data_IF_594739441309
#
_entry.id   IF_594739441309
#
_cell.length_a   1.000
_cell.length_b   1.000
_cell.length_c   1.000
_cell.angle_alpha   90.00
_cell.angle_beta   90.00
_cell.angle_gamma   90.00
#
_symmetry.space_group_name_H-M   'P 1'
#
loop_
_entity.id
_entity.type
_entity.pdbx_description
1 polymer ?
#
# COMPACT_ATOMS: atom_id res chain seq x y z
N UNK A 1 -28.95 25.69 -20.55
CA UNK A 1 -28.73 25.07 -19.47
C UNK A 1 -27.71 23.90 -19.28
N UNK A 2 -26.35 24.08 -18.90
CA UNK A 2 -25.96 24.01 -17.56
C UNK A 2 -24.82 24.90 -17.78
N UNK A 3 -24.96 26.23 -16.73
CA UNK A 3 -23.97 27.07 -16.32
C UNK A 3 -23.32 26.64 -15.07
N UNK A 4 -23.55 25.21 -14.49
CA UNK A 4 -22.91 25.19 -13.43
C UNK A 4 -21.73 24.45 -13.73
N UNK A 5 -21.12 24.09 -14.58
CA UNK A 5 -19.52 23.83 -14.62
C UNK A 5 -18.65 24.94 -14.69
N UNK A 6 -19.21 26.23 -14.22
CA UNK A 6 -18.30 27.65 -14.66
C UNK A 6 -16.85 28.04 -14.12
N UNK A 7 -16.86 27.41 -12.95
CA UNK A 7 -15.77 27.81 -12.17
C UNK A 7 -14.73 26.40 -12.01
N UNK A 8 -15.38 25.21 -11.66
CA UNK A 8 -14.76 24.02 -11.31
C UNK A 8 -14.09 23.81 -12.35
N UNK A 9 -14.55 23.69 -13.65
CA UNK A 9 -14.56 22.95 -14.83
C UNK A 9 -13.06 23.82 -15.42
N UNK A 10 -13.83 25.65 -15.06
CA UNK A 10 -12.71 26.85 -15.58
C UNK A 10 -11.45 26.85 -14.84
N UNK A 11 -11.57 26.08 -13.69
CA UNK A 11 -10.01 25.99 -12.65
C UNK A 11 -9.41 24.70 -13.23
N UNK A 12 -10.57 23.67 -13.46
CA UNK A 12 -9.75 22.22 -14.05
C UNK A 12 -8.85 22.66 -15.26
N UNK A 13 -9.83 23.52 -16.02
CA UNK A 13 -8.97 23.60 -17.15
C UNK A 13 -7.77 24.91 -17.42
N UNK A 14 -7.45 25.51 -16.43
CA UNK A 14 -6.84 26.28 -16.03
C UNK A 14 -5.28 25.38 -15.34
N UNK A 15 -5.63 24.36 -14.96
CA UNK A 15 -4.51 23.56 -13.78
C UNK A 15 -4.41 22.56 -15.61
N UNK A 16 -4.84 22.46 -16.84
CA UNK A 16 -3.83 21.56 -17.70
C UNK A 16 -3.02 21.61 -18.59
N UNK A 17 -2.40 22.95 -18.26
CA UNK A 17 -1.49 23.26 -18.95
C UNK A 17 0.10 23.24 -18.81
N UNK A 18 0.25 22.39 -16.95
CA UNK A 18 0.79 21.80 -16.99
C UNK A 18 1.23 20.78 -15.97
N UNK A 19 1.77 19.32 -16.07
CA UNK A 19 1.06 18.28 -15.27
C UNK A 19 1.72 17.99 -14.07
N UNK A 20 3.15 19.39 -13.64
CA UNK A 20 3.10 19.57 -12.36
C UNK A 20 2.40 20.55 -11.75
N UNK A 21 1.37 21.02 -12.03
CA UNK A 21 0.28 22.12 -11.60
C UNK A 21 -0.38 21.46 -10.94
N UNK A 22 -1.14 19.68 -10.81
CA UNK A 22 -2.14 19.57 -10.54
C UNK A 22 -1.91 19.05 -9.13
N UNK A 23 0.02 18.24 -9.32
CA UNK A 23 0.07 18.00 -8.27
C UNK A 23 0.19 18.68 -7.06
N UNK A 24 1.00 19.95 -7.44
CA UNK A 24 1.55 21.29 -6.89
C UNK A 24 -0.21 21.87 -6.35
N UNK A 25 -1.21 21.82 -6.92
CA UNK A 25 -2.48 22.01 -6.53
C UNK A 25 -3.26 21.20 -5.41
N UNK A 26 -2.97 20.22 -6.02
CA UNK A 26 -3.58 18.86 -4.68
C UNK A 26 -2.79 18.94 -2.83
N UNK A 27 -1.46 19.44 -3.36
CA UNK A 27 -0.15 19.47 -2.30
C UNK A 27 -1.23 21.05 -1.44
N UNK A 28 -1.38 22.08 -2.19
CA UNK A 28 -1.87 23.10 -1.42
C UNK A 28 -3.31 23.26 -0.92
N UNK A 29 -4.36 21.72 -1.57
CA UNK A 29 -5.44 21.47 -1.10
C UNK A 29 -5.31 21.43 0.06
N UNK A 30 -4.36 19.84 0.50
CA UNK A 30 -4.21 19.12 1.15
C UNK A 30 -3.53 19.83 2.70
N UNK A 31 -2.20 20.81 2.39
CA UNK A 31 -2.18 21.96 3.72
C UNK A 31 -3.26 22.79 3.60
N UNK A 32 -4.40 23.43 2.70
CA UNK A 32 -5.32 24.13 3.29
C UNK A 32 -6.21 23.14 4.60
N UNK A 33 -6.39 22.40 3.84
CA UNK A 33 -7.26 21.10 4.83
C UNK A 33 -6.55 20.86 5.71
N UNK A 34 -5.51 20.19 6.41
CA UNK A 34 -4.06 19.69 7.20
C UNK A 34 -4.92 22.04 8.30
N UNK A 35 -4.42 22.58 7.74
CA UNK A 35 -4.47 24.06 8.41
C UNK A 35 -5.91 24.04 8.93
N UNK A 36 -7.19 23.93 8.10
CA UNK A 36 -8.24 23.78 8.50
C UNK A 36 -9.02 22.96 9.78
N UNK A 37 -8.60 21.78 9.36
CA UNK A 37 -8.76 20.54 10.46
C UNK A 37 -7.78 21.01 11.77
N UNK A 38 -6.74 21.99 11.65
CA UNK A 38 -6.36 22.48 13.25
C UNK A 38 -7.05 23.50 13.98
N UNK A 39 -7.30 24.50 13.06
CA UNK A 39 -8.16 25.55 13.14
C UNK A 39 -9.56 24.76 14.05
N UNK A 40 -10.22 24.09 13.62
CA UNK A 40 -11.85 23.68 13.74
C UNK A 40 -11.13 22.72 14.97
N UNK A 41 -10.26 21.98 14.91
CA UNK A 41 -9.90 21.14 16.68
C UNK A 41 -9.47 22.58 17.98
N UNK A 42 -9.14 23.00 17.57
CA UNK A 42 -8.88 24.24 18.06
C UNK A 42 -9.66 25.33 18.81
N UNK A 43 -10.36 25.79 17.77
CA UNK A 43 -12.34 25.91 17.76
C UNK A 43 -12.93 25.32 19.00
N UNK A 44 -12.92 23.95 18.15
CA UNK A 44 -13.73 23.18 19.52
C UNK A 44 -13.33 23.05 20.64
N UNK A 45 -12.43 22.99 20.73
CA UNK A 45 -11.12 23.13 22.41
C UNK A 45 -11.40 24.22 23.08
N UNK A 46 -11.71 25.80 22.35
CA UNK A 46 -12.08 26.97 22.90
C UNK A 46 -13.66 27.18 23.61
N UNK A 47 -14.48 26.16 22.25
CA UNK A 47 -15.71 25.86 22.88
C UNK A 47 -16.39 25.51 23.99
N UNK A 48 -15.26 24.46 24.29
CA UNK A 48 -15.86 23.44 25.31
C UNK A 48 -15.28 23.84 26.87
N UNK A 49 -14.00 24.98 26.52
CA UNK A 49 -13.50 26.30 27.74
C UNK A 49 -14.68 26.94 28.00
N UNK A 50 -15.43 27.91 26.92
CA UNK A 50 -16.38 28.72 27.01
C UNK A 50 -17.37 28.08 27.76
N UNK A 51 -17.93 26.61 27.29
CA UNK A 51 -19.56 26.38 27.84
C UNK A 51 -18.89 25.94 29.17
N UNK A 52 -17.83 25.42 29.53
CA UNK A 52 -17.41 25.05 31.09
C UNK A 52 -17.82 26.34 32.19
N UNK A 53 -17.37 27.10 31.58
CA UNK A 53 -17.25 28.53 32.05
C UNK A 53 -18.53 29.44 32.43
N UNK A 54 -19.36 29.16 31.19
CA UNK A 54 -20.80 29.21 31.31
C UNK A 54 -21.53 28.87 32.17
N UNK A 55 -21.20 26.95 32.18
CA UNK A 55 -21.71 26.31 33.45
C UNK A 55 -21.59 27.15 34.83
N UNK A 56 -20.21 27.15 35.01
CA UNK A 56 -19.66 27.29 36.18
C UNK A 56 -20.31 28.86 36.60
N UNK A 57 -20.76 29.99 35.90
CA UNK A 57 -21.22 30.86 35.79
C UNK A 57 -23.21 30.62 35.99
N UNK A 58 -23.87 29.82 36.00
CA UNK A 58 -25.08 29.60 35.72
C UNK A 58 -24.80 28.84 37.34
N UNK A 59 -23.96 28.45 38.06
CA UNK A 59 -24.20 28.20 39.14
C UNK A 59 -24.20 28.93 40.13
N UNK A 60 -25.27 29.44 40.97
CA UNK A 60 -25.07 30.49 42.19
C UNK A 60 -24.94 29.98 43.15
N UNK A 61 -24.39 29.09 43.64
CA UNK A 61 -23.55 28.54 45.15
C UNK A 61 -22.23 29.15 44.77
N UNK A 62 -21.72 28.89 43.63
CA UNK A 62 -20.08 28.80 43.54
C UNK A 62 -19.72 31.08 43.64
N UNK A 63 -19.09 31.42 44.22
CA UNK A 63 -18.77 32.56 44.46
C UNK A 63 -17.99 32.72 43.13
N UNK A 64 -18.77 34.08 42.83
CA UNK A 64 -18.15 34.91 41.51
C UNK A 64 -17.29 36.36 41.87
N UNK A 65 -16.47 36.76 42.10
CA UNK A 65 -15.35 37.69 42.00
C UNK A 65 -14.69 38.29 41.04
N UNK A 66 -15.10 38.92 39.96
CA UNK A 66 -14.43 39.83 39.26
C UNK A 66 -14.87 41.27 39.41
N UNK A 67 -14.02 42.14 40.34
CA UNK A 67 -14.54 43.73 40.55
C UNK A 67 -14.87 44.17 39.67
N UNK A 68 -14.67 43.79 38.57
CA UNK A 68 -14.92 44.88 37.20
C UNK A 68 -16.07 44.49 36.05
N UNK A 69 -16.94 43.10 36.77
CA UNK A 69 -17.76 42.92 36.08
C UNK A 69 -18.86 41.75 37.07
N UNK A 70 -20.13 42.57 36.45
CA UNK A 70 -21.28 41.42 37.17
C UNK A 70 -21.77 40.08 36.35
N UNK A 71 -22.19 39.20 37.02
CA UNK A 71 -22.19 37.96 36.35
C UNK A 71 -23.51 37.94 36.01
N UNK A 72 -23.99 38.75 35.27
CA UNK A 72 -25.21 39.01 33.94
C UNK A 72 -24.12 39.21 33.12
N UNK A 73 -23.69 40.28 33.36
CA UNK A 73 -22.40 40.93 32.08
C UNK A 73 -21.74 39.40 31.41
N UNK A 74 -21.42 38.85 32.53
CA UNK A 74 -20.36 37.74 31.94
C UNK A 74 -20.88 36.95 31.30
N UNK A 75 -22.24 35.81 31.95
CA UNK A 75 -22.82 35.07 31.26
C UNK A 75 -23.38 35.76 29.53
N UNK A 76 -23.37 36.88 29.47
CA UNK A 76 -23.72 37.52 28.00
C UNK A 76 -22.86 37.68 27.37
N UNK A 77 -21.37 38.10 27.75
CA UNK A 77 -20.43 37.84 27.31
C UNK A 77 -19.95 36.89 26.51
N UNK A 78 -19.74 35.82 27.50
CA UNK A 78 -19.42 34.21 26.98
C UNK A 78 -20.18 33.77 26.11
N UNK A 79 -21.60 34.28 25.98
CA UNK A 79 -22.60 33.46 25.33
C UNK A 79 -22.66 33.89 23.88
N UNK A 80 -21.96 35.19 23.81
CA UNK A 80 -21.92 35.90 22.70
C UNK A 80 -20.50 35.29 21.74
N UNK A 81 -19.73 35.50 22.76
CA UNK A 81 -18.17 34.67 22.94
C UNK A 81 -18.59 33.04 22.03
N UNK A 82 -19.18 31.91 23.27
CA UNK A 82 -20.08 31.01 22.27
C UNK A 82 -20.69 30.85 20.97
N UNK A 83 -21.77 32.00 20.63
CA UNK A 83 -22.03 31.87 19.36
C UNK A 83 -21.64 32.03 18.31
N UNK A 84 -20.26 33.36 18.69
CA UNK A 84 -19.30 33.79 17.65
C UNK A 84 -18.51 32.53 17.22
N UNK A 85 -18.22 31.64 18.23
CA UNK A 85 -17.27 29.96 17.72
C UNK A 85 -18.03 29.11 17.06
N UNK A 86 -19.33 28.96 17.58
CA UNK A 86 -19.96 27.81 16.47
C UNK A 86 -20.61 28.84 15.35
N UNK A 87 -20.45 29.71 15.29
CA UNK A 87 -20.35 30.03 13.44
C UNK A 87 -19.50 30.17 12.56
N UNK A 88 -18.66 30.19 13.72
CA UNK A 88 -17.30 30.07 13.15
C UNK A 88 -16.74 28.43 12.51
N UNK A 89 -17.12 27.68 13.62
CA UNK A 89 -17.23 26.47 13.55
C UNK A 89 -18.21 25.44 11.82
N UNK A 90 -19.44 26.35 12.22
CA UNK A 90 -20.07 25.76 10.64
C UNK A 90 -19.36 26.75 9.34
N UNK A 91 -18.43 27.71 9.53
CA UNK A 91 -17.88 28.34 8.04
C UNK A 91 -16.78 27.30 7.83
N UNK A 92 -15.59 26.96 8.91
CA UNK A 92 -14.42 25.83 8.59
C UNK A 92 -15.44 24.57 7.88
N UNK A 93 -16.61 24.13 8.45
CA UNK A 93 -16.90 22.58 8.17
C UNK A 93 -17.46 22.93 6.93
N UNK A 94 -18.29 24.04 5.92
CA UNK A 94 -18.34 24.28 5.05
C UNK A 94 -16.71 24.75 4.02
N UNK A 95 -16.23 24.73 4.69
CA UNK A 95 -14.83 25.24 3.73
C UNK A 95 -14.02 23.97 3.68
N UNK A 96 -14.27 23.07 4.67
CA UNK A 96 -13.29 21.56 4.42
C UNK A 96 -14.34 20.98 3.53
N UNK A 97 -16.05 20.57 3.95
CA UNK A 97 -16.52 20.38 2.97
C UNK A 97 -16.55 20.07 1.51
N UNK A 98 -16.14 21.88 1.32
CA UNK A 98 -15.36 22.49 -0.51
C UNK A 98 -14.24 21.89 -0.74
N UNK A 99 -13.43 21.85 -0.20
CA UNK A 99 -11.61 21.69 -0.67
C UNK A 99 -11.87 19.86 -0.56
N UNK A 100 -12.52 19.05 0.42
CA UNK A 100 -12.39 17.90 0.23
C UNK A 100 -12.97 17.35 -0.98
N UNK A 101 -14.17 18.25 -1.32
CA UNK A 101 -15.18 17.50 -2.62
C UNK A 101 -13.59 17.92 -3.49
N UNK A 102 -13.23 18.88 -3.92
CA UNK A 102 -12.67 19.94 -4.57
C UNK A 102 -11.42 18.58 -4.96
N UNK A 103 -10.69 18.38 -3.98
CA UNK A 103 -9.98 17.28 -3.94
C UNK A 103 -10.43 16.16 -4.32
N UNK A 104 -11.36 15.03 -4.08
CA UNK A 104 -11.91 14.13 -4.92
C UNK A 104 -12.07 14.09 -5.79
N UNK A 105 -12.53 15.18 -6.72
CA UNK A 105 -12.96 15.67 -8.01
C UNK A 105 -11.59 15.63 -8.75
N UNK A 106 -10.32 16.55 -8.31
CA UNK A 106 -8.88 16.44 -8.69
C UNK A 106 -8.26 14.95 -8.78
N UNK A 107 -8.52 14.19 -8.14
CA UNK A 107 -7.96 12.90 -8.14
C UNK A 107 -8.95 12.06 -8.95
N UNK A 108 -9.91 12.12 -8.78
CA UNK A 108 -10.88 11.45 -9.76
C UNK A 108 -10.52 11.91 -11.34
N UNK A 109 -10.41 12.56 -11.73
CA UNK A 109 -9.89 13.35 -12.78
C UNK A 109 -8.90 13.19 -13.36
N UNK A 110 -7.57 12.55 -12.21
CA UNK A 110 -6.32 12.28 -12.40
C UNK A 110 -6.28 10.87 -12.55
N UNK A 111 -6.93 10.14 -12.26
CA UNK A 111 -7.28 8.70 -11.76
C UNK A 111 -7.78 8.53 -13.39
N UNK A 112 -9.12 9.20 -13.85
CA UNK A 112 -9.62 8.48 -15.38
C UNK A 112 -8.41 8.81 -16.49
N UNK A 113 -7.72 9.89 -16.48
CA UNK A 113 -6.69 10.71 -17.57
C UNK A 113 -5.58 8.77 -17.56
N UNK A 114 -5.16 8.39 -16.30
CA UNK A 114 -4.06 8.23 -16.36
C UNK A 114 -4.93 6.63 -16.34
N UNK A 115 -5.56 6.08 -16.54
CA UNK A 115 -6.28 4.90 -16.90
C UNK A 115 -7.05 5.03 -18.77
N UNK A 116 -6.73 6.37 -19.12
CA UNK A 116 -7.18 6.33 -20.19
C UNK A 116 -6.15 6.13 -21.17
N UNK A 117 -5.05 6.60 -20.82
CA UNK A 117 -3.35 6.80 -21.08
C UNK A 117 -3.10 4.78 -21.00
N UNK A 118 -3.54 4.65 -20.19
CA UNK A 118 -3.01 2.95 -19.96
C UNK A 118 -3.75 1.93 -20.97
N UNK A 119 -5.16 2.70 -21.18
CA UNK A 119 -5.40 1.93 -22.05
C UNK A 119 -5.50 2.17 -23.49
N UNK A 120 -5.05 3.09 -24.05
CA UNK A 120 -4.02 3.73 -25.12
C UNK A 120 -2.80 3.29 -25.27
N UNK A 121 -1.87 2.81 -24.63
CA UNK A 121 -0.73 2.20 -24.12
C UNK A 121 -0.93 0.38 -24.64
N UNK A 122 -2.11 -0.30 -23.98
CA UNK A 122 -2.53 -0.90 -23.88
C UNK A 122 -3.07 -1.83 -25.36
N UNK A 123 -3.73 -0.91 -25.96
CA UNK A 123 -4.09 -1.13 -27.53
C UNK A 123 -3.64 -1.15 -28.12
N UNK A 124 -1.89 -0.15 -28.15
CA UNK A 124 -0.99 0.16 -29.09
C UNK A 124 -0.38 -0.81 -28.84
N UNK A 125 -0.22 -2.03 -27.52
CA UNK A 125 0.57 -2.86 -27.51
C UNK A 125 0.43 -4.46 -27.95
N UNK A 126 -1.60 -4.21 -27.83
CA UNK A 126 -2.33 -5.16 -28.55
C UNK A 126 -2.07 -5.01 -30.07
N UNK A 127 -2.50 -3.57 -30.71
CA UNK A 127 -2.04 -3.68 -31.87
C UNK A 127 -0.26 -4.28 -32.29
N UNK A 128 0.52 -4.12 -31.70
CA UNK A 128 1.72 -4.15 -31.77
C UNK A 128 1.45 -6.24 -32.26
N UNK A 129 1.20 -6.68 -31.49
CA UNK A 129 1.12 -8.09 -31.18
C UNK A 129 0.16 -8.94 -31.95
N UNK A 130 -0.89 -7.95 -32.42
CA UNK A 130 -1.68 -8.61 -33.62
C UNK A 130 -0.95 -8.90 -35.07
N UNK A 131 0.51 -7.72 -35.12
CA UNK A 131 1.42 -8.52 -36.26
C UNK A 131 2.61 -9.13 -35.96
N UNK A 132 2.58 -10.12 -34.78
CA UNK A 132 3.29 -10.94 -34.89
C UNK A 132 2.69 -12.02 -35.71
N UNK A 133 3.79 -12.26 -36.90
CA UNK A 133 3.29 -12.96 -37.74
C UNK A 133 3.53 -14.70 -37.27
N UNK A 134 2.03 -15.36 -37.29
CA UNK A 134 1.96 -16.69 -36.31
C UNK A 134 2.54 -17.65 -37.12
N UNK A 135 2.60 -17.40 -38.46
CA UNK A 135 3.35 -17.82 -39.50
C UNK A 135 5.02 -18.24 -39.24
N UNK A 136 5.53 -16.81 -38.99
CA UNK A 136 6.84 -17.16 -39.11
C UNK A 136 7.07 -17.45 -37.20
N UNK A 137 6.65 -17.33 -36.23
CA UNK A 137 6.56 -17.62 -34.90
C UNK A 137 7.04 -19.63 -35.28
N UNK A 138 5.48 -19.83 -35.95
CA UNK A 138 5.77 -21.42 -36.10
C UNK A 138 6.78 -22.16 -36.78
N UNK A 139 7.44 -21.38 -37.86
CA UNK A 139 8.65 -21.22 -38.30
C UNK A 139 9.90 -21.63 -37.38
N UNK A 140 9.59 -20.57 -36.85
CA UNK A 140 11.21 -20.32 -35.57
C UNK A 140 10.75 -21.20 -34.75
N UNK A 141 9.72 -21.89 -34.29
CA UNK A 141 9.84 -22.83 -33.16
C UNK A 141 10.14 -24.68 -33.51
N UNK A 142 9.68 -24.42 -35.35
CA UNK A 142 10.19 -25.72 -35.68
C UNK A 142 11.61 -25.39 -36.15
N UNK A 143 12.43 -24.68 -36.19
CA UNK A 143 13.68 -24.40 -36.09
C UNK A 143 14.57 -24.90 -35.16
N UNK A 144 13.22 -24.25 -33.75
CA UNK A 144 14.24 -24.09 -32.29
C UNK A 144 14.39 -26.10 -32.01
N UNK A 145 13.09 -26.62 -32.02
CA UNK A 145 12.91 -28.35 -32.50
C UNK A 145 13.96 -28.81 -32.73
N UNK A 146 14.75 -28.35 -34.06
CA UNK A 146 15.92 -28.90 -35.43
C UNK A 146 16.93 -28.81 -34.32
N UNK A 147 16.99 -27.31 -34.09
CA UNK A 147 18.34 -27.19 -33.09
C UNK A 147 18.83 -28.31 -31.71
N UNK A 148 17.58 -28.33 -31.70
CA UNK A 148 17.18 -28.89 -29.72
C UNK A 148 17.82 -30.62 -30.48
N UNK A 149 17.04 -30.58 -31.39
CA UNK A 149 17.48 -32.28 -31.97
C UNK A 149 18.97 -33.06 -32.07
N UNK A 150 19.48 -31.51 -32.96
CA UNK A 150 20.93 -31.79 -33.07
C UNK A 150 21.68 -31.52 -32.08
N UNK A 151 21.59 -30.18 -31.27
CA UNK A 151 22.35 -30.52 -29.67
C UNK A 151 21.93 -32.17 -28.95
N UNK A 152 20.93 -32.68 -28.75
CA UNK A 152 21.15 -34.24 -28.56
C UNK A 152 21.97 -35.09 -29.15
N UNK A 153 21.57 -34.58 -30.19
CA UNK A 153 22.40 -36.08 -30.98
C UNK A 153 23.74 -35.94 -31.19
N UNK A 154 24.27 -34.55 -30.64
CA UNK A 154 25.67 -34.22 -30.69
C UNK A 154 26.31 -34.37 -29.74
N UNK A 155 25.23 -33.91 -28.24
CA UNK A 155 25.50 -34.49 -26.65
C UNK A 155 25.41 -36.14 -26.60
N UNK A 156 24.65 -36.84 -27.23
CA UNK A 156 24.87 -38.63 -27.53
C UNK A 156 26.37 -38.66 -27.78
N UNK A 157 26.25 -38.08 -28.93
CA UNK A 157 27.88 -38.36 -29.83
C UNK A 157 29.21 -38.21 -28.34
N UNK A 158 28.77 -36.93 -27.82
CA UNK A 158 30.18 -36.71 -27.36
C UNK A 158 29.73 -38.20 -25.71
N UNK A 159 28.84 -38.58 -25.25
CA UNK A 159 28.66 -38.93 -24.66
C UNK A 159 29.07 -40.64 -24.96
N UNK A 160 29.07 -41.17 -26.24
CA UNK A 160 29.27 -41.93 -26.62
C UNK A 160 30.88 -42.38 -27.12
N UNK A 161 31.27 -41.07 -27.42
CA UNK A 161 33.21 -40.94 -27.70
C UNK A 161 33.50 -41.00 -26.29
N UNK A 162 32.86 -40.71 -25.44
CA UNK A 162 33.77 -40.03 -23.95
C UNK A 162 33.59 -41.67 -23.46
N UNK A 163 32.52 -42.69 -23.66
CA UNK A 163 32.22 -43.93 -23.36
C UNK A 163 33.08 -44.34 -23.84
N UNK A 164 33.66 -44.45 -25.48
CA UNK A 164 35.02 -45.03 -25.87
C UNK A 164 36.20 -44.95 -25.38
N UNK A 165 36.22 -43.58 -24.93
CA UNK A 165 37.71 -43.01 -24.04
C UNK A 165 37.84 -44.05 -23.24
N UNK A 166 36.82 -43.74 -22.33
CA UNK A 166 36.93 -43.82 -21.04
C UNK A 166 37.06 -45.77 -20.98
N UNK A 167 36.53 -46.35 -21.89
CA UNK A 167 36.94 -47.62 -22.23
C UNK A 167 38.56 -48.17 -22.56
N UNK A 168 39.22 -46.93 -23.13
CA UNK A 168 40.36 -47.52 -23.22
C UNK A 168 41.61 -47.20 -22.39
N UNK A 169 41.27 -45.74 -21.32
CA UNK A 169 41.87 -45.71 -20.21
C UNK A 169 41.50 -46.22 -19.07
N UNK A 170 41.90 -47.18 -18.24
CA UNK A 170 41.95 -47.72 -16.93
C UNK A 170 40.56 -47.58 -16.60
N UNK A 171 39.21 -47.98 -17.19
CA UNK A 171 37.66 -48.59 -16.35
C UNK A 171 38.13 -49.31 -15.51
N UNK A 172 38.94 -50.76 -15.89
CA UNK A 172 39.63 -51.45 -14.42
C UNK A 172 39.59 -51.10 -13.35
N UNK A 173 40.47 -49.86 -13.56
CA UNK A 173 41.49 -49.54 -11.71
C UNK A 173 39.91 -48.59 -11.32
N UNK A 174 39.16 -47.72 -11.96
CA UNK A 174 38.38 -47.07 -11.53
C UNK A 174 37.14 -47.88 -10.87
N UNK A 175 36.69 -48.76 -11.45
CA UNK A 175 35.33 -49.84 -10.64
C UNK A 175 36.20 -50.79 -9.75
N UNK A 176 37.46 -50.71 -9.73
CA UNK A 176 38.50 -51.65 -8.43
C UNK A 176 38.41 -49.93 -7.26
N UNK A 177 38.69 -49.56 -7.96
CA UNK A 177 38.79 -47.47 -6.70
C UNK A 177 37.23 -47.74 -6.44
N UNK A 178 36.34 -47.70 -6.66
CA UNK A 178 34.96 -47.55 -6.27
C UNK A 178 34.31 -49.12 -5.84
N UNK A 179 34.88 -50.14 -5.39
CA UNK A 179 34.99 -51.25 -5.09
C UNK A 179 35.71 -51.33 -4.04
N UNK A 180 36.46 -50.64 -3.88
CA UNK A 180 37.65 -50.51 -2.38
C UNK A 180 36.55 -49.52 -1.52
N UNK A 181 36.15 -48.05 -2.18
CA UNK A 181 35.71 -47.51 -1.48
C UNK A 181 34.24 -47.97 -1.29
N UNK A 182 33.39 -48.78 -1.60
CA UNK A 182 32.06 -49.00 -0.97
C UNK A 182 32.32 -49.96 -0.21
N UNK A 183 33.46 -50.94 -0.03
CA UNK A 183 33.82 -52.03 1.02
C UNK A 183 34.42 -51.30 2.06
N UNK A 184 35.32 -50.19 1.92
CA UNK A 184 35.49 -49.04 3.18
C UNK A 184 34.18 -48.38 3.96
N UNK A 185 33.32 -47.53 3.05
CA UNK A 185 32.09 -47.33 4.07
C UNK A 185 31.01 -48.40 4.78
N UNK A 186 31.48 -49.66 4.63
CA UNK A 186 30.76 -50.95 4.91
C UNK A 186 31.08 -50.82 6.55
N UNK A 187 32.12 -50.50 6.57
CA UNK A 187 33.55 -50.26 8.07
C UNK A 187 32.76 -49.30 8.91
N UNK A 188 32.72 -48.33 8.30
CA UNK A 188 32.50 -47.33 9.80
C UNK A 188 30.74 -46.41 9.70
N UNK A 189 30.10 -47.54 9.47
CA UNK A 189 28.46 -47.68 10.33
C UNK A 189 28.59 -47.66 11.92
N UNK A 190 29.09 -46.96 12.47
CA UNK A 190 29.09 -46.75 13.96
C UNK A 190 28.37 -45.08 13.97
N UNK A 191 26.93 -45.26 14.16
CA UNK A 191 25.58 -43.94 13.89
C UNK A 191 26.12 -43.05 14.07
N UNK A 192 26.58 -42.04 13.78
CA UNK A 192 26.44 -40.10 13.84
C UNK A 192 25.19 -39.78 13.95
N UNK A 193 24.64 -40.15 14.99
CA UNK A 193 23.84 -38.67 15.33
C UNK A 193 23.90 -37.44 15.11
N UNK A 194 23.17 -37.51 13.31
CA UNK A 194 22.85 -36.09 13.03
C UNK A 194 21.81 -35.46 13.57
N UNK A 195 21.69 -33.81 14.41
CA UNK A 195 20.87 -33.39 14.65
C UNK A 195 20.33 -32.26 13.12
N UNK A 196 19.10 -32.41 13.02
CA UNK A 196 18.21 -31.66 11.72
C UNK A 196 18.67 -30.09 11.76
N UNK A 197 19.59 -29.45 10.41
CA UNK A 197 20.11 -28.22 10.05
C UNK A 197 19.01 -27.38 10.45
N UNK A 198 19.12 -26.20 11.53
CA UNK A 198 18.47 -24.74 11.62
C UNK A 198 18.45 -23.92 10.29
N UNK A 199 17.53 -24.35 9.66
CA UNK A 199 17.41 -23.36 8.54
C UNK A 199 15.75 -23.24 7.95
N UNK A 200 14.70 -23.42 9.15
CA UNK A 200 13.42 -22.96 8.48
C UNK A 200 12.77 -21.96 9.49
N UNK A 201 14.06 -20.58 9.74
CA UNK A 201 13.50 -19.71 10.51
C UNK A 201 13.01 -18.82 8.89
N UNK A 202 11.59 -18.79 8.62
CA UNK A 202 11.01 -17.72 8.17
C UNK A 202 10.04 -18.68 7.12
N UNK A 203 8.67 -18.13 8.57
CA UNK A 203 7.43 -17.54 7.80
C UNK A 203 6.33 -17.45 9.10
N UNK A 204 6.63 -16.23 10.26
CA UNK A 204 5.38 -16.59 11.40
C UNK A 204 4.49 -15.63 10.30
N UNK A 205 2.77 -16.14 9.80
CA UNK A 205 1.93 -15.38 10.18
C UNK A 205 1.39 -15.00 11.56
N UNK A 206 1.48 -14.23 12.34
CA UNK A 206 1.12 -13.57 13.71
C UNK A 206 -0.77 -14.24 13.30
N UNK A 207 -0.92 -15.48 14.05
CA UNK A 207 -2.34 -15.15 14.26
C UNK A 207 -2.67 -14.81 15.31
N UNK A 208 -3.81 -13.19 15.01
CA UNK A 208 -5.50 -13.46 16.05
C UNK A 208 -5.65 -14.06 17.43
N UNK A 209 -5.32 -12.74 18.14
CA UNK A 209 -5.49 -12.76 19.47
C UNK A 209 -7.03 -12.78 19.87
N UNK A 210 -7.76 -13.56 20.61
CA UNK A 210 -8.40 -13.25 21.61
C UNK A 210 -9.51 -14.35 21.12
N UNK A 211 -10.54 -14.86 22.38
CA UNK A 211 -10.19 -14.35 23.76
C UNK A 211 -10.37 -15.85 24.55
N UNK A 212 -9.45 -15.62 25.56
CA UNK A 212 -10.08 -17.18 26.81
C UNK A 212 -11.15 -16.54 27.39
N UNK A 213 -12.47 -17.82 27.12
CA UNK A 213 -13.27 -17.82 28.42
C UNK A 213 -12.96 -18.28 29.62
N UNK A 214 -13.64 -16.92 30.18
CA UNK A 214 -13.50 -16.55 31.58
C UNK A 214 -14.93 -18.01 32.06
N UNK A 215 -14.31 -18.73 33.11
CA UNK A 215 -14.89 -20.11 34.12
C UNK A 215 -16.01 -19.09 34.62
N UNK A 216 -17.67 -19.42 34.62
CA UNK A 216 -18.43 -19.03 35.56
C UNK A 216 -18.72 -19.78 36.93
N UNK A 217 -18.52 -19.45 37.70
CA UNK A 217 -18.71 -19.89 38.70
C UNK A 217 -20.20 -20.19 39.06
N UNK A 218 -20.69 -21.77 38.80
CA UNK A 218 -22.17 -21.80 39.76
C UNK A 218 -21.77 -21.62 41.21
N UNK A 219 -23.37 -21.56 40.76
CA UNK A 219 -24.23 -21.32 42.58
C UNK A 219 -24.38 -22.63 43.21
N UNK A 220 -23.95 -21.74 44.59
CA UNK A 220 -24.91 -22.44 46.02
C UNK A 220 -24.93 -21.81 46.75
#
# INVERSE_FOLDING_TARGET
MDERGGICAAFLHLLRTEDTSLEAELARIDDTLNALHDDAAQNRETMLVLRRSLVALKDESLPFSTRSMDRATAKKTLSQRLVGHIKLARSMERQISFFERTRMSLVSSQLAEEMATNIAALRARTAGLRHVDLDRLHADMEEIEDVNADARAANDAVADTMRLSARNDDALDDEQLLAEFLAEEEKEEAPLRVDPPRELQRAAPRAVDSPRRERVPLLE
#
